data_IF_358517274616
#
_entry.id   IF_358517274616
#
_cell.length_a   1.000
_cell.length_b   1.000
_cell.length_c   1.000
_cell.angle_alpha   90.00
_cell.angle_beta   90.00
_cell.angle_gamma   90.00
#
_symmetry.space_group_name_H-M   'P 1'
#
loop_
_entity.id
_entity.type
_entity.pdbx_description
1 polymer ?
#
# COMPACT_ATOMS: atom_id res chain seq x y z
N UNK A 1 -54.93 44.46 32.21
CA UNK A 1 -54.12 43.23 32.63
C UNK A 1 -52.56 43.57 32.87
N UNK A 2 -52.57 42.74 34.85
CA UNK A 2 -51.32 43.37 35.22
C UNK A 2 -50.25 42.69 34.38
N UNK A 3 -49.17 43.26 34.55
CA UNK A 3 -47.52 42.43 34.27
C UNK A 3 -47.64 40.82 35.26
N UNK A 4 -48.36 40.87 36.15
CA UNK A 4 -48.03 39.30 36.55
C UNK A 4 -49.03 38.66 36.60
N UNK A 5 -50.23 39.15 35.61
CA UNK A 5 -50.60 37.76 34.65
C UNK A 5 -50.31 37.31 33.59
N UNK A 6 -49.33 38.32 32.80
CA UNK A 6 -48.64 37.76 31.36
C UNK A 6 -47.23 36.99 31.63
N UNK A 7 -46.91 36.99 33.01
CA UNK A 7 -45.68 36.59 32.88
C UNK A 7 -45.53 34.56 32.94
N UNK A 8 -46.66 34.17 33.68
CA UNK A 8 -46.63 32.71 33.65
C UNK A 8 -47.03 32.08 32.04
N UNK A 9 -47.80 33.13 31.41
CA UNK A 9 -48.06 32.71 30.14
C UNK A 9 -46.98 32.64 29.20
N UNK A 10 -45.86 33.92 29.39
CA UNK A 10 -44.71 34.14 28.60
C UNK A 10 -43.50 33.05 28.61
N UNK A 11 -43.72 32.44 30.06
CA UNK A 11 -42.88 31.67 31.01
C UNK A 11 -43.41 30.09 30.12
N UNK A 12 -44.18 29.97 30.28
CA UNK A 12 -44.92 28.47 29.45
C UNK A 12 -44.54 28.55 27.63
N UNK A 13 -44.58 29.49 27.61
CA UNK A 13 -44.70 29.82 26.08
C UNK A 13 -42.96 29.48 25.51
N UNK A 14 -41.86 30.31 26.48
CA UNK A 14 -40.67 29.88 26.65
C UNK A 14 -40.17 28.13 26.58
N UNK A 15 -41.05 28.08 27.28
CA UNK A 15 -41.01 25.85 27.65
C UNK A 15 -41.18 25.18 26.58
N UNK A 16 -42.28 25.56 25.65
CA UNK A 16 -42.61 24.97 24.89
C UNK A 16 -42.09 25.09 23.28
N UNK A 17 -41.35 26.11 23.40
CA UNK A 17 -41.02 26.70 22.79
C UNK A 17 -38.92 25.91 22.49
N UNK A 18 -38.71 26.01 23.89
CA UNK A 18 -37.59 24.84 23.88
C UNK A 18 -37.32 23.67 23.60
N UNK A 19 -38.58 23.28 24.10
CA UNK A 19 -38.96 21.87 24.11
C UNK A 19 -39.19 21.36 22.41
N UNK A 20 -40.00 22.43 22.00
CA UNK A 20 -39.70 21.79 20.26
C UNK A 20 -38.33 22.08 19.62
N UNK A 21 -37.37 22.86 20.24
CA UNK A 21 -36.32 23.12 19.77
C UNK A 21 -35.49 21.98 20.27
N UNK A 22 -35.41 21.14 21.37
CA UNK A 22 -34.97 20.18 22.07
C UNK A 22 -35.23 18.83 20.93
N UNK A 23 -37.00 18.59 20.70
CA UNK A 23 -37.22 17.53 20.10
C UNK A 23 -36.61 17.65 18.57
N UNK A 24 -36.58 19.16 17.28
CA UNK A 24 -36.19 19.35 16.45
C UNK A 24 -34.32 18.79 16.41
N UNK A 25 -33.37 19.42 17.43
CA UNK A 25 -32.25 18.89 18.04
C UNK A 25 -32.39 17.43 17.82
N UNK A 26 -33.00 16.78 18.43
CA UNK A 26 -32.97 15.57 18.46
C UNK A 26 -33.55 14.70 17.06
N UNK A 27 -34.20 15.39 16.58
CA UNK A 27 -34.99 14.96 14.92
C UNK A 27 -33.39 14.88 13.93
N UNK A 28 -32.83 16.05 14.31
CA UNK A 28 -31.50 16.10 13.07
C UNK A 28 -30.58 15.04 13.66
N UNK A 29 -30.11 15.36 15.06
CA UNK A 29 -28.99 14.17 15.34
C UNK A 29 -29.41 12.25 14.57
N UNK A 30 -30.83 12.31 15.05
CA UNK A 30 -30.79 10.60 14.73
C UNK A 30 -31.05 11.08 13.27
N UNK A 31 -31.27 11.84 12.14
CA UNK A 31 -31.24 11.73 10.73
C UNK A 31 -29.33 11.89 10.69
N UNK A 32 -28.35 12.59 11.20
CA UNK A 32 -27.10 12.78 11.15
C UNK A 32 -27.25 11.35 11.09
N UNK A 33 -27.28 10.55 12.18
CA UNK A 33 -27.18 8.79 12.68
C UNK A 33 -27.48 8.41 11.54
N UNK A 34 -28.81 8.23 11.25
CA UNK A 34 -28.89 7.42 10.41
C UNK A 34 -28.29 7.26 9.02
N UNK A 35 -28.23 9.03 8.99
CA UNK A 35 -26.96 9.01 7.45
C UNK A 35 -25.86 8.57 7.73
N UNK A 36 -25.15 9.06 9.00
CA UNK A 36 -23.86 8.21 9.38
C UNK A 36 -24.07 6.81 8.54
N UNK A 37 -24.87 5.67 9.50
CA UNK A 37 -25.11 4.41 9.39
C UNK A 37 -25.38 4.11 8.35
N UNK A 38 -25.88 4.81 7.39
CA UNK A 38 -26.03 4.86 5.54
C UNK A 38 -24.24 4.78 5.17
N UNK A 39 -23.73 5.63 5.86
CA UNK A 39 -21.82 5.53 5.06
C UNK A 39 -21.19 4.92 5.50
N UNK A 40 -21.53 4.01 6.17
CA UNK A 40 -20.47 3.43 7.42
C UNK A 40 -20.95 2.10 6.70
N UNK A 41 -20.97 1.17 6.29
CA UNK A 41 -21.19 -0.26 5.43
C UNK A 41 -20.39 -1.01 6.40
N UNK A 42 -20.95 -1.15 7.73
CA UNK A 42 -20.22 -2.33 8.82
C UNK A 42 -20.66 -3.55 8.14
N UNK A 43 -20.09 -3.99 7.19
CA UNK A 43 -20.98 -4.97 5.75
C UNK A 43 -19.87 -5.83 5.27
N UNK A 44 -19.94 -6.51 4.73
CA UNK A 44 -19.70 -7.74 3.98
C UNK A 44 -18.46 -7.08 3.03
N UNK A 45 -17.51 -6.99 2.84
CA UNK A 45 -16.29 -6.19 1.99
C UNK A 45 -15.47 -4.70 2.55
N UNK A 46 -16.24 -5.09 3.58
CA UNK A 46 -15.03 -3.23 4.46
C UNK A 46 -13.76 -3.65 4.35
N UNK A 47 -13.18 -4.64 4.64
CA UNK A 47 -11.58 -5.03 4.61
C UNK A 47 -10.93 -4.86 3.15
N UNK A 48 -11.98 -5.51 2.59
CA UNK A 48 -11.29 -5.63 0.88
C UNK A 48 -11.75 -3.92 0.43
N UNK A 49 -12.29 -2.76 1.10
CA UNK A 49 -12.61 -1.50 0.29
C UNK A 49 -11.32 -0.44 1.34
N UNK A 50 -10.69 -1.37 2.10
CA UNK A 50 -9.84 -0.81 3.22
C UNK A 50 -8.95 -0.69 2.40
N UNK A 51 -8.18 -2.17 2.60
CA UNK A 51 -6.89 -2.54 1.32
C UNK A 51 -7.20 -2.03 0.26
N UNK A 52 -8.19 -2.06 -0.67
CA UNK A 52 -8.24 -1.29 -1.61
C UNK A 52 -8.32 0.48 -1.57
N UNK A 53 -7.95 1.35 -0.75
CA UNK A 53 -7.96 2.12 -0.41
C UNK A 53 -6.80 2.44 -0.19
N UNK A 54 -6.19 1.55 1.10
CA UNK A 54 -4.77 1.88 1.44
C UNK A 54 -3.56 1.63 0.02
N UNK A 55 -3.58 0.64 -0.29
CA UNK A 55 -3.22 0.05 -1.78
C UNK A 55 -3.46 1.23 -3.06
N UNK A 56 -4.35 1.79 -3.12
CA UNK A 56 -4.79 2.62 -4.18
C UNK A 56 -3.64 4.34 -3.74
N UNK A 57 -3.67 4.61 -2.40
CA UNK A 57 -3.49 5.98 -2.01
C UNK A 57 -1.62 5.53 -1.83
N UNK A 58 -0.64 4.56 -1.15
CA UNK A 58 0.24 4.35 -1.19
C UNK A 58 1.26 3.94 -2.85
N UNK A 59 0.46 3.54 -3.77
CA UNK A 59 0.95 3.57 -5.16
C UNK A 59 0.96 4.48 -5.81
N UNK A 60 -0.08 5.89 -5.53
CA UNK A 60 -0.26 6.65 -6.26
C UNK A 60 0.92 7.56 -6.64
N UNK A 61 1.45 8.66 -7.24
CA UNK A 61 1.62 9.94 -7.41
C UNK A 61 0.83 10.74 -7.41
N UNK A 62 1.17 11.51 -6.12
CA UNK A 62 0.58 12.50 -5.05
C UNK A 62 0.78 13.87 -5.57
N UNK A 63 2.14 13.98 -6.83
CA UNK A 63 2.61 15.58 -7.52
C UNK A 63 1.68 15.18 -8.77
N UNK A 64 1.10 14.23 -8.85
CA UNK A 64 0.54 14.51 -10.37
C UNK A 64 -1.17 13.91 -9.98
N UNK A 65 -1.08 12.83 -9.33
CA UNK A 65 -2.61 12.36 -8.99
C UNK A 65 -3.28 12.92 -7.69
N UNK A 66 -4.17 14.48 -7.69
CA UNK A 66 -4.92 14.65 -6.69
C UNK A 66 -6.05 14.06 -6.51
N UNK A 67 -6.52 12.36 -6.90
CA UNK A 67 -7.12 11.55 -6.88
C UNK A 67 -6.70 10.52 -5.38
N UNK A 68 -5.45 10.57 -5.36
CA UNK A 68 -5.21 9.35 -4.33
C UNK A 68 -5.32 10.37 -2.74
N UNK A 69 -5.36 11.57 -2.66
CA UNK A 69 -6.16 11.89 -1.24
C UNK A 69 -7.51 11.49 -1.12
N UNK A 70 -8.34 11.28 -2.03
CA UNK A 70 -9.41 10.76 -1.55
C UNK A 70 -10.08 9.03 -1.12
N UNK A 71 -8.42 8.17 -1.66
CA UNK A 71 -8.62 7.12 -1.06
C UNK A 71 -7.78 6.76 -0.19
N UNK A 72 -7.45 8.16 0.92
CA UNK A 72 -7.25 7.79 2.27
C UNK A 72 -7.86 8.81 3.02
N UNK A 73 -8.62 9.64 2.62
CA UNK A 73 -10.23 9.69 2.76
C UNK A 73 -10.78 8.56 3.57
N UNK A 74 -11.39 7.93 2.41
CA UNK A 74 -12.36 6.76 2.47
C UNK A 74 -11.96 5.53 2.95
N UNK A 75 -10.50 5.59 3.44
CA UNK A 75 -9.95 4.34 4.47
C UNK A 75 -10.06 5.16 6.26
N UNK A 76 -9.69 6.30 6.30
CA UNK A 76 -9.98 7.34 7.40
C UNK A 76 -11.49 6.72 7.89
N UNK A 77 -12.26 7.42 6.41
CA UNK A 77 -14.06 7.15 7.12
C UNK A 77 -14.21 5.46 7.60
N UNK A 78 -13.68 4.75 6.43
CA UNK A 78 -14.30 3.29 7.04
C UNK A 78 -13.70 3.07 8.23
N UNK A 79 -12.68 2.93 8.88
CA UNK A 79 -12.08 2.86 10.11
C UNK A 79 -12.40 3.39 11.38
N UNK A 80 -12.63 4.89 11.21
CA UNK A 80 -12.94 6.08 12.03
C UNK A 80 -14.92 5.81 12.15
N UNK A 81 -15.02 5.43 13.71
CA UNK A 81 -16.55 5.46 14.21
C UNK A 81 -17.06 7.09 13.86
N UNK A 82 -17.94 7.65 13.44
CA UNK A 82 -18.79 8.51 13.39
C UNK A 82 -18.75 9.64 14.33
N UNK A 83 -19.16 9.03 15.87
CA UNK A 83 -19.20 10.30 17.27
C UNK A 83 -17.50 10.39 17.79
N UNK A 84 -16.47 9.36 16.81
CA UNK A 84 -15.16 9.94 17.44
C UNK A 84 -14.51 10.97 16.35
N UNK A 85 -15.20 10.72 14.78
CA UNK A 85 -15.37 11.93 14.08
C UNK A 85 -15.53 13.10 14.29
N UNK A 86 -16.31 13.17 15.44
CA UNK A 86 -17.08 14.64 15.57
C UNK A 86 -16.09 14.91 17.39
N UNK A 87 -15.67 14.43 17.86
CA UNK A 87 -15.03 14.12 19.43
C UNK A 87 -13.48 14.85 19.30
N UNK A 88 -13.30 14.33 17.69
CA UNK A 88 -11.94 15.00 17.88
C UNK A 88 -11.58 16.78 18.08
N UNK A 89 -11.69 16.01 19.58
CA UNK A 89 -10.75 17.69 19.99
C UNK A 89 -9.44 18.36 20.21
N UNK A 90 -9.68 19.28 19.08
CA UNK A 90 -8.17 19.73 19.02
C UNK A 90 -7.06 20.10 20.56
N UNK A 91 -7.35 19.95 21.36
CA UNK A 91 -6.89 19.84 22.80
C UNK A 91 -5.66 18.98 22.90
N UNK A 92 -5.83 18.07 22.27
CA UNK A 92 -4.83 16.65 22.66
C UNK A 92 -4.02 15.88 21.49
N UNK A 93 -4.28 17.02 20.90
CA UNK A 93 -2.94 16.62 19.42
C UNK A 93 -1.79 17.12 19.45
N UNK A 94 -0.97 17.07 20.54
CA UNK A 94 -0.31 17.79 20.66
C UNK A 94 1.13 18.24 19.77
N UNK A 95 1.77 19.40 19.76
CA UNK A 95 3.18 19.81 19.51
C UNK A 95 3.68 19.25 17.77
N UNK A 96 2.76 18.35 17.60
CA UNK A 96 3.70 18.03 16.09
C UNK A 96 2.64 18.37 14.69
N UNK A 97 2.84 19.07 13.86
CA UNK A 97 2.36 19.70 13.04
C UNK A 97 1.14 18.52 12.23
N UNK A 98 0.38 17.67 12.59
CA UNK A 98 -0.65 16.81 12.20
C UNK A 98 -2.16 17.68 12.45
N UNK A 99 -1.92 18.95 12.11
CA UNK A 99 -2.62 20.01 11.93
C UNK A 99 -3.97 19.53 11.07
N UNK A 100 -5.21 19.61 11.84
CA UNK A 100 -6.48 18.81 11.38
C UNK A 100 -6.90 17.62 10.72
N UNK A 101 -7.54 16.99 11.82
CA UNK A 101 -8.63 15.49 11.64
C UNK A 101 -9.35 16.29 10.88
N UNK A 102 -10.80 16.55 10.92
CA UNK A 102 -12.06 17.04 10.21
C UNK A 102 -12.70 18.56 10.75
N UNK A 103 -11.72 19.49 10.39
CA UNK A 103 -12.67 21.13 10.75
C UNK A 103 -13.15 21.32 10.04
N UNK A 104 -13.56 20.96 9.01
CA UNK A 104 -14.89 20.95 8.00
C UNK A 104 -14.31 19.79 6.92
N UNK A 105 -15.49 19.66 6.50
CA UNK A 105 -15.75 18.19 5.16
C UNK A 105 -16.07 18.87 4.30
N UNK A 106 -16.22 19.91 3.99
CA UNK A 106 -16.08 21.09 3.05
C UNK A 106 -15.15 21.82 3.03
N UNK A 107 -14.00 22.16 3.99
CA UNK A 107 -13.39 23.83 3.47
C UNK A 107 -12.34 23.55 3.87
N UNK A 108 -11.54 22.87 4.45
CA UNK A 108 -9.73 22.73 4.20
C UNK A 108 -9.64 22.86 2.62
N UNK A 109 -8.36 23.77 2.51
CA UNK A 109 -7.44 23.95 1.21
C UNK A 109 -7.06 22.64 0.86
N UNK A 110 -7.90 22.08 -0.59
CA UNK A 110 -7.03 20.98 -1.51
C UNK A 110 -5.87 20.79 -1.08
N UNK A 111 -4.83 22.12 -1.07
CA UNK A 111 -3.13 22.24 -0.81
C UNK A 111 -2.46 21.59 0.39
N UNK A 112 -3.39 22.08 1.65
CA UNK A 112 -3.16 20.94 2.79
C UNK A 112 -3.17 19.97 3.16
N UNK A 113 -4.36 19.16 2.87
CA UNK A 113 -4.40 18.01 2.60
C UNK A 113 -3.86 16.95 1.60
N UNK A 114 -3.36 17.59 0.30
CA UNK A 114 -1.99 16.85 -0.26
C UNK A 114 -0.50 16.92 0.73
N UNK A 115 -0.88 18.01 1.20
CA UNK A 115 0.29 18.10 2.27
C UNK A 115 0.51 16.83 3.04
N UNK A 116 -0.31 16.87 4.14
CA UNK A 116 -0.73 16.05 4.93
C UNK A 116 -0.98 14.26 4.48
N UNK A 117 -1.68 13.91 3.49
CA UNK A 117 -1.66 12.73 2.90
C UNK A 117 0.18 12.24 2.08
N UNK A 118 1.04 13.50 1.39
CA UNK A 118 2.30 13.08 0.80
C UNK A 118 3.08 13.18 2.23
N UNK A 119 2.70 13.84 3.41
CA UNK A 119 3.86 13.35 5.09
C UNK A 119 3.46 11.67 5.20
N UNK A 120 2.32 11.11 5.27
CA UNK A 120 2.32 9.79 6.15
C UNK A 120 2.68 8.53 4.06
N UNK A 121 2.70 9.08 3.35
CA UNK A 121 2.38 7.98 2.36
C UNK A 121 3.51 7.15 2.14
N UNK A 122 4.99 7.38 2.05
CA UNK A 122 6.20 7.14 2.09
C UNK A 122 6.36 5.92 2.85
N UNK A 123 5.75 6.55 4.79
CA UNK A 123 6.82 5.60 5.49
C UNK A 123 5.21 4.30 5.73
N UNK A 124 4.00 4.28 5.52
CA UNK A 124 2.79 3.57 5.17
C UNK A 124 2.85 2.78 3.97
N UNK A 125 3.79 3.16 2.81
CA UNK A 125 4.28 2.15 1.91
C UNK A 125 5.41 1.48 2.13
N UNK A 126 6.77 2.32 3.18
CA UNK A 126 7.93 1.47 3.51
C UNK A 126 7.27 0.33 4.76
N UNK A 127 6.32 0.70 5.80
CA UNK A 127 5.86 -0.36 6.26
C UNK A 127 5.30 -1.58 5.58
N UNK A 128 4.23 -1.27 5.12
CA UNK A 128 3.60 -2.57 4.15
C UNK A 128 4.50 -3.12 3.23
N UNK A 129 5.54 -2.67 2.57
CA UNK A 129 7.01 -3.80 1.83
C UNK A 129 7.29 -4.63 2.36
N UNK A 130 7.55 -3.80 4.46
CA UNK A 130 8.61 -4.57 4.98
C UNK A 130 7.82 -5.72 5.16
N UNK A 131 6.64 -5.54 5.91
CA UNK A 131 5.34 -6.82 6.43
C UNK A 131 5.52 -7.58 5.35
N UNK A 132 5.36 -7.44 3.83
CA UNK A 132 5.08 -8.23 2.87
C UNK A 132 6.57 -9.11 2.80
N UNK A 133 7.55 -8.49 2.71
CA UNK A 133 9.21 -9.04 2.47
C UNK A 133 10.00 -8.75 3.48
N UNK A 134 10.09 -8.93 4.57
CA UNK A 134 10.81 -8.27 5.18
C UNK A 134 12.52 -8.84 4.99
N UNK A 135 12.67 -10.03 4.88
CA UNK A 135 14.01 -10.92 4.06
C UNK A 135 14.62 -9.29 2.81
N UNK A 136 13.73 -9.09 2.52
CA UNK A 136 14.18 -8.24 0.88
C UNK A 136 14.53 -6.67 1.32
N UNK A 137 14.05 -6.45 2.42
CA UNK A 137 13.60 -5.06 2.70
C UNK A 137 14.71 -4.44 4.42
N UNK A 138 15.61 -5.65 4.74
CA UNK A 138 16.13 -4.73 5.80
C UNK A 138 16.24 -3.55 6.43
N UNK A 139 16.81 -2.66 5.45
CA UNK A 139 17.09 -1.44 5.03
C UNK A 139 15.79 -0.16 5.84
N UNK A 140 14.54 -0.76 5.51
CA UNK A 140 13.56 -0.02 5.72
C UNK A 140 12.51 -0.26 7.25
N UNK A 141 13.28 -1.42 7.67
CA UNK A 141 12.81 -1.91 8.81
C UNK A 141 12.62 -1.14 9.84
N UNK A 142 13.57 -0.26 10.66
CA UNK A 142 13.67 0.58 11.44
C UNK A 142 12.62 1.81 11.63
N UNK A 143 12.50 2.31 9.87
CA UNK A 143 11.58 3.03 9.41
C UNK A 143 10.34 2.73 9.71
N UNK A 144 10.21 1.81 9.72
CA UNK A 144 8.85 1.27 9.24
C UNK A 144 7.95 1.08 10.49
N UNK A 145 9.28 0.17 11.86
CA UNK A 145 8.77 -0.08 13.55
C UNK A 145 8.70 1.40 14.28
N UNK A 146 9.55 2.24 13.62
CA UNK A 146 8.83 3.82 14.06
C UNK A 146 8.06 4.28 14.18
N UNK A 147 7.71 4.37 12.75
CA UNK A 147 6.31 4.87 11.78
C UNK A 147 4.85 3.80 12.58
N UNK A 148 5.20 3.08 12.93
CA UNK A 148 4.16 2.08 13.97
C UNK A 148 4.06 2.34 15.86
N UNK A 149 5.24 2.67 15.53
CA UNK A 149 5.43 3.26 17.52
C UNK A 149 4.62 4.71 17.50
N UNK A 150 4.38 5.25 16.71
CA UNK A 150 4.16 7.08 16.49
C UNK A 150 2.72 7.08 16.20
N UNK A 151 2.29 6.10 15.32
CA UNK A 151 1.27 6.11 15.08
C UNK A 151 -0.14 5.47 15.78
N UNK A 152 0.28 3.94 16.36
CA UNK A 152 -0.12 3.01 16.73
C UNK A 152 -0.97 2.69 17.73
N UNK A 153 0.28 3.45 18.86
CA UNK A 153 0.41 3.83 20.23
C UNK A 153 -1.06 3.35 21.27
N UNK A 154 -0.26 2.26 22.30
CA UNK A 154 -1.11 1.85 23.03
C UNK A 154 -0.40 1.80 24.45
N UNK A 155 -1.00 1.60 25.47
CA UNK A 155 -0.60 1.87 26.60
C UNK A 155 0.19 0.22 26.86
N UNK A 156 1.21 0.59 27.26
CA UNK A 156 1.94 -0.53 27.46
C UNK A 156 2.43 -1.50 26.45
N UNK A 157 2.98 -0.59 25.45
CA UNK A 157 3.57 -1.48 24.14
C UNK A 157 4.67 -1.96 24.18
N UNK A 158 5.30 -2.97 23.10
CA UNK A 158 6.72 -3.24 22.98
C UNK A 158 7.30 -3.76 21.81
N UNK A 159 8.20 -3.02 21.04
CA UNK A 159 8.75 -2.94 19.81
C UNK A 159 9.95 -4.26 20.21
N UNK A 160 9.63 -5.31 19.40
CA UNK A 160 11.34 -5.83 19.81
C UNK A 160 12.07 -5.37 18.38
N UNK A 161 13.15 -4.72 18.48
CA UNK A 161 13.89 -4.09 17.55
C UNK A 161 14.91 -5.11 17.15
N UNK A 162 15.48 -6.38 17.82
CA UNK A 162 16.15 -7.20 17.77
C UNK A 162 16.29 -8.10 16.92
N UNK A 163 14.32 -9.07 17.28
CA UNK A 163 14.13 -9.86 16.50
C UNK A 163 13.29 -9.77 15.37
N UNK A 164 13.45 -10.87 13.97
CA UNK A 164 13.03 -10.52 13.31
C UNK A 164 11.87 -12.35 13.19
N UNK A 165 10.67 -11.60 13.21
CA UNK A 165 9.64 -12.40 13.85
C UNK A 165 9.13 -12.84 12.49
N UNK A 166 9.29 -12.33 11.37
CA UNK A 166 8.61 -12.55 10.10
C UNK A 166 9.34 -13.36 9.51
N UNK A 167 10.83 -13.47 9.48
CA UNK A 167 11.75 -14.18 8.63
C UNK A 167 11.63 -15.86 9.44
N UNK A 168 11.05 -16.08 10.56
CA UNK A 168 10.52 -17.49 10.99
C UNK A 168 9.08 -17.82 11.14
N UNK A 169 8.06 -17.49 9.97
CA UNK A 169 6.95 -17.74 9.83
C UNK A 169 6.69 -18.84 9.89
N UNK A 170 7.73 -20.14 9.93
CA UNK A 170 7.89 -21.51 10.40
C UNK A 170 7.53 -22.19 11.52
N UNK A 171 8.65 -21.15 12.63
CA UNK A 171 8.55 -21.53 13.74
C UNK A 171 8.26 -20.49 15.06
N UNK A 172 6.77 -20.50 15.33
CA UNK A 172 6.05 -19.88 16.14
C UNK A 172 5.67 -20.68 17.29
N UNK A 173 7.16 -20.38 18.20
CA UNK A 173 7.13 -20.88 19.53
C UNK A 173 6.14 -20.85 20.47
N UNK A 174 5.27 -21.83 20.93
CA UNK A 174 3.78 -21.21 21.62
C UNK A 174 4.14 -20.45 22.81
N UNK A 175 5.29 -21.07 23.23
CA UNK A 175 5.87 -19.65 24.75
C UNK A 175 6.18 -18.84 24.30
N UNK A 176 6.61 -18.34 23.44
CA UNK A 176 7.17 -16.32 22.79
C UNK A 176 5.78 -15.90 22.80
N UNK A 177 5.83 -14.90 23.79
CA UNK A 177 4.61 -13.84 23.61
C UNK A 177 4.64 -12.83 22.01
N UNK A 178 3.22 -12.22 21.49
CA UNK A 178 3.32 -11.62 20.67
C UNK A 178 4.24 -10.40 19.95
N UNK A 179 5.03 -10.70 18.92
CA UNK A 179 5.79 -9.93 18.63
C UNK A 179 5.69 -7.88 18.62
N UNK A 180 3.94 -7.76 18.80
CA UNK A 180 4.10 -6.44 18.97
C UNK A 180 2.31 -7.19 19.33
N UNK A 181 2.05 -6.43 20.63
CA UNK A 181 0.88 -6.10 21.69
C UNK A 181 0.49 -4.95 21.96
N UNK A 182 -0.76 -4.83 22.59
CA UNK A 182 -1.28 -4.27 23.19
C UNK A 182 -1.74 -4.46 24.51
N UNK A 183 -1.41 -4.33 25.37
CA UNK A 183 -1.57 -4.64 26.80
C UNK A 183 -3.03 -3.28 26.66
N UNK A 184 -3.61 -2.62 26.56
CA UNK A 184 -4.59 -1.59 26.47
C UNK A 184 -4.02 -0.20 25.46
N UNK A 185 -5.92 -0.33 24.44
CA UNK A 185 -6.02 0.46 23.21
C UNK A 185 -5.51 1.97 24.02
N UNK A 186 -4.95 2.92 23.50
CA UNK A 186 -5.27 4.34 23.61
C UNK A 186 -5.99 4.83 22.47
N UNK A 187 -7.22 6.07 22.58
CA UNK A 187 -7.83 6.19 21.82
C UNK A 187 -7.14 6.67 20.72
N UNK A 188 -6.73 7.78 20.49
CA UNK A 188 -6.19 8.30 19.30
C UNK A 188 -4.65 9.24 19.75
N UNK A 189 -3.64 9.06 18.55
CA UNK A 189 -2.78 9.37 19.02
C UNK A 189 -1.75 10.51 17.65
N UNK A 190 -2.52 9.84 16.80
CA UNK A 190 -2.01 10.18 15.02
C UNK A 190 -3.66 9.95 14.07
N UNK A 191 -3.76 10.78 13.12
CA UNK A 191 -4.33 10.36 12.29
C UNK A 191 -4.50 9.30 11.48
N UNK A 192 -3.37 8.28 11.79
CA UNK A 192 -2.55 7.18 11.08
C UNK A 192 -3.04 5.79 12.04
N UNK A 193 -3.14 6.18 13.40
CA UNK A 193 -4.04 5.47 14.13
C UNK A 193 -4.93 4.35 14.03
N UNK A 194 -5.98 4.79 13.42
CA UNK A 194 -7.21 3.62 12.49
C UNK A 194 -6.25 2.68 11.69
N UNK A 195 -5.87 3.61 10.60
CA UNK A 195 -4.85 2.64 9.57
C UNK A 195 -3.74 1.73 10.52
N UNK A 196 -3.23 1.71 11.20
CA UNK A 196 -2.01 1.20 11.82
C UNK A 196 -2.72 -0.03 12.88
N UNK A 197 -3.87 0.43 13.25
CA UNK A 197 -4.80 -0.49 14.04
C UNK A 197 -5.29 -2.00 13.29
N UNK A 198 -5.81 -1.19 12.33
CA UNK A 198 -6.30 -2.27 11.06
C UNK A 198 -5.17 -2.86 10.62
N UNK A 199 -4.25 -2.79 10.36
CA UNK A 199 -2.87 -3.32 9.76
C UNK A 199 -2.41 -4.54 10.51
N UNK A 200 -3.01 -4.05 11.89
CA UNK A 200 -2.15 -4.60 13.47
C UNK A 200 -3.22 -6.14 13.42
N UNK A 201 -4.39 -5.96 13.20
CA UNK A 201 -5.25 -7.24 12.73
C UNK A 201 -4.98 -8.34 12.24
N UNK A 202 -3.56 -8.14 11.09
CA UNK A 202 -3.38 -9.27 10.43
C UNK A 202 -1.82 -9.55 10.83
N UNK A 203 -0.94 -8.64 11.56
CA UNK A 203 -0.02 -9.14 12.36
C UNK A 203 0.25 -9.61 13.82
N UNK A 204 -0.95 -9.10 14.39
CA UNK A 204 -1.53 -9.87 16.47
C UNK A 204 -2.01 -11.56 15.94
N UNK A 205 -2.11 -11.64 17.32
CA UNK A 205 -2.12 -13.12 17.87
C UNK A 205 -3.84 -13.43 17.57
N UNK A 206 -3.93 -15.15 16.52
CA UNK A 206 -3.36 -15.22 15.51
C UNK A 206 -2.67 -14.47 14.33
N UNK A 207 -1.36 -14.94 13.57
CA UNK A 207 -1.24 -13.60 12.59
C UNK A 207 -1.67 -14.38 11.07
N UNK A 208 -2.82 -13.11 10.66
CA UNK A 208 -3.02 -13.68 9.22
C UNK A 208 -2.24 -12.69 7.88
N UNK A 209 -2.17 -13.91 7.36
CA UNK A 209 -0.85 -12.88 5.96
C UNK A 209 -2.02 -11.51 5.49
N UNK A 210 -0.88 -10.77 5.18
CA UNK A 210 -1.84 -9.65 4.59
C UNK A 210 -2.21 -9.78 3.63
N UNK A 211 -3.24 -9.39 3.38
CA UNK A 211 -4.09 -10.10 1.59
C UNK A 211 -3.59 -8.93 0.70
N UNK A 212 -2.52 -8.49 0.72
CA UNK A 212 -1.39 -7.44 -0.18
C UNK A 212 -0.28 -8.56 -0.89
N UNK A 213 0.41 -7.67 -2.19
CA UNK A 213 1.56 -8.43 -2.99
C UNK A 213 2.11 -7.49 -3.37
N UNK A 214 3.53 -7.36 -3.37
CA UNK A 214 4.47 -7.16 -4.13
C UNK A 214 4.46 -7.27 -5.72
N UNK A 215 4.69 -6.37 -6.66
CA UNK A 215 4.95 -6.78 -7.86
C UNK A 215 6.38 -7.32 -8.00
N UNK A 216 6.34 -8.64 -8.52
CA UNK A 216 7.18 -9.30 -9.26
C UNK A 216 8.59 -8.89 -9.75
N UNK A 217 8.19 -7.81 -10.50
CA UNK A 217 9.26 -6.81 -11.67
C UNK A 217 10.13 -5.85 -10.77
N UNK A 218 11.30 -6.36 -11.18
CA UNK A 218 12.36 -6.14 -10.27
C UNK A 218 12.03 -4.11 -10.14
N UNK A 219 12.47 -3.40 -8.82
CA UNK A 219 12.48 -2.12 -8.60
C UNK A 219 10.99 -1.87 -9.06
N UNK A 220 9.58 -2.21 -9.39
CA UNK A 220 8.64 -1.90 -9.47
C UNK A 220 7.92 -1.03 -7.73
N UNK A 221 8.28 -2.16 -7.08
CA UNK A 221 7.92 -1.63 -5.82
C UNK A 221 6.41 -1.53 -5.40
N UNK A 222 5.45 -1.87 -6.48
CA UNK A 222 4.09 -1.44 -6.13
C UNK A 222 3.09 -3.02 -5.67
N UNK A 223 2.43 -2.02 -4.41
CA UNK A 223 1.54 -3.07 -4.00
C UNK A 223 0.29 -3.46 -4.62
N UNK A 224 -0.11 -4.63 -4.39
CA UNK A 224 -1.58 -5.40 -4.89
C UNK A 224 -2.54 -5.92 -4.49
N UNK A 225 -3.87 -5.86 -4.87
CA UNK A 225 -4.51 -6.78 -4.27
C UNK A 225 -4.97 -8.10 -5.29
N UNK A 226 -4.26 -9.13 -4.84
CA UNK A 226 -5.48 -10.19 -5.98
C UNK A 226 -6.24 -10.53 -5.89
N UNK A 227 -7.28 -10.76 -6.87
CA UNK A 227 -8.01 -10.61 -7.19
C UNK A 227 -8.58 -12.34 -7.33
N UNK A 228 -7.88 -12.81 -6.77
CA UNK A 228 -7.58 -14.46 -7.36
C UNK A 228 -7.03 -15.11 -6.77
N UNK A 229 -6.50 -16.28 -5.92
CA UNK A 229 -5.81 -17.10 -5.32
C UNK A 229 -5.07 -17.46 -6.19
N UNK A 230 -3.74 -16.76 -6.51
CA UNK A 230 -3.03 -17.88 -7.91
C UNK A 230 -2.59 -16.64 -9.03
N UNK A 231 -3.85 -15.75 -9.30
CA UNK A 231 -3.39 -15.04 -10.17
C UNK A 231 -2.78 -13.73 -9.79
N UNK A 232 -1.94 -12.90 -11.19
CA UNK A 232 -1.69 -11.48 -10.81
C UNK A 232 -0.30 -11.51 -10.25
N UNK A 233 0.78 -11.91 -10.60
CA UNK A 233 2.54 -11.91 -10.27
C UNK A 233 2.91 -10.25 -10.58
N UNK A 234 2.69 -9.40 -11.66
CA UNK A 234 2.54 -7.95 -11.96
C UNK A 234 1.29 -6.65 -11.98
N UNK A 235 1.67 -6.47 -11.61
CA UNK A 235 0.56 -4.60 -10.67
C UNK A 235 0.25 -4.24 -12.10
N UNK A 236 0.68 -4.61 -13.54
CA UNK A 236 0.42 -4.01 -14.57
C UNK A 236 0.68 -5.12 -15.78
N UNK A 237 0.06 -5.07 -16.89
CA UNK A 237 0.80 -5.71 -17.80
C UNK A 237 1.79 -5.51 -18.58
N UNK A 238 2.30 -4.25 -18.27
CA UNK A 238 3.51 -3.60 -18.69
C UNK A 238 4.63 -4.11 -18.00
N UNK A 239 4.20 -4.26 -16.49
CA UNK A 239 5.68 -4.77 -15.51
C UNK A 239 5.45 -6.03 -16.23
N UNK A 240 5.08 -7.18 -16.35
CA UNK A 240 4.73 -8.45 -17.15
C UNK A 240 5.75 -8.49 -17.92
N UNK A 241 5.24 -7.87 -19.04
CA UNK A 241 5.93 -7.59 -20.35
C UNK A 241 7.74 -6.89 -20.04
N UNK A 242 8.01 -6.01 -19.29
CA UNK A 242 9.39 -5.78 -19.00
C UNK A 242 9.74 -6.47 -18.45
N UNK A 243 9.57 -7.63 -17.40
CA UNK A 243 9.77 -8.53 -16.74
C UNK A 243 10.40 -9.63 -17.79
N UNK A 244 9.25 -10.38 -18.55
CA UNK A 244 9.79 -11.07 -19.25
C UNK A 244 10.38 -10.35 -20.75
N UNK A 245 10.85 -9.23 -21.28
CA UNK A 245 11.80 -8.21 -22.29
C UNK A 245 13.07 -9.55 -22.25
N UNK A 246 14.05 -8.96 -21.00
CA UNK A 246 15.09 -9.90 -21.07
C UNK A 246 14.95 -11.20 -21.51
N UNK A 247 14.22 -11.99 -20.76
CA UNK A 247 14.09 -13.27 -21.19
C UNK A 247 13.49 -13.63 -22.59
N UNK A 248 12.76 -13.10 -23.23
CA UNK A 248 12.52 -13.62 -24.68
C UNK A 248 13.23 -12.92 -25.62
N UNK A 249 14.11 -11.61 -25.27
CA UNK A 249 15.58 -11.39 -26.31
C UNK A 249 16.79 -12.60 -25.86
N UNK A 250 16.93 -12.54 -24.58
CA UNK A 250 17.74 -14.13 -24.37
C UNK A 250 17.35 -15.43 -24.88
N UNK A 251 16.19 -15.51 -25.01
CA UNK A 251 15.95 -16.52 -25.78
C UNK A 251 15.79 -16.69 -27.10
N UNK A 252 15.54 -15.22 -27.51
CA UNK A 252 15.80 -15.14 -29.54
C UNK A 252 17.24 -14.88 -29.72
N UNK A 253 18.18 -14.98 -28.88
CA UNK A 253 19.48 -15.09 -29.44
C UNK A 253 20.04 -16.21 -29.08
N UNK A 254 19.57 -17.01 -28.21
CA UNK A 254 19.81 -18.87 -28.11
C UNK A 254 19.64 -19.34 -29.24
N UNK A 255 18.19 -19.40 -29.28
CA UNK A 255 17.73 -20.24 -30.23
C UNK A 255 18.26 -19.67 -32.03
N UNK A 256 18.44 -18.31 -31.71
CA UNK A 256 19.66 -18.12 -32.83
C UNK A 256 20.72 -18.79 -33.19
N UNK A 257 21.46 -18.37 -32.38
CA UNK A 257 22.67 -19.56 -32.10
C UNK A 257 22.81 -21.15 -32.12
N UNK A 258 21.54 -21.03 -31.70
CA UNK A 258 21.22 -22.68 -31.65
C UNK A 258 21.10 -23.03 -33.52
N UNK A 259 19.98 -22.35 -34.19
CA UNK A 259 19.86 -22.58 -35.76
C UNK A 259 21.08 -22.25 -36.25
N UNK A 260 22.13 -21.56 -35.97
CA UNK A 260 23.23 -21.20 -36.67
C UNK A 260 24.29 -22.42 -36.14
N UNK A 261 23.77 -23.17 -35.02
CA UNK A 261 24.85 -23.91 -34.95
C UNK A 261 24.41 -25.70 -35.00
N UNK A 262 23.48 -25.65 -36.13
CA UNK A 262 22.44 -27.00 -36.70
C UNK A 262 22.70 -26.83 -37.97
N UNK A 263 23.26 -25.75 -38.19
CA UNK A 263 23.53 -25.83 -40.07
C UNK A 263 24.97 -26.91 -40.27
N UNK A 264 25.04 -27.99 -40.27
CA UNK A 264 26.08 -29.32 -40.63
C UNK A 264 26.65 -28.78 -41.42
N UNK A 265 26.60 -28.25 -42.54
CA UNK A 265 27.92 -27.73 -43.92
C UNK A 265 28.23 -26.22 -43.48
N UNK A 266 29.46 -26.75 -42.89
CA UNK A 266 30.28 -24.85 -43.07
C UNK A 266 30.47 -24.48 -43.66
N UNK A 267 30.28 -24.38 -45.11
CA UNK A 267 30.47 -23.63 -46.42
C UNK A 267 28.94 -22.61 -46.56
N UNK A 268 27.82 -23.27 -45.96
CA UNK A 268 26.81 -23.04 -45.82
C UNK A 268 26.46 -21.78 -44.67
N UNK A 269 27.08 -22.41 -43.62
CA UNK A 269 27.37 -21.40 -42.30
C UNK A 269 28.28 -20.50 -42.81
N UNK A 270 29.32 -20.24 -43.28
CA UNK A 270 30.29 -19.14 -43.56
C UNK A 270 29.65 -18.49 -44.76
N UNK A 271 28.93 -19.18 -45.68
CA UNK A 271 27.83 -17.86 -46.65
C UNK A 271 27.09 -17.05 -45.88
N UNK A 272 26.41 -17.31 -45.07
CA UNK A 272 25.04 -16.94 -44.18
C UNK A 272 25.73 -16.03 -43.09
N UNK A 273 26.90 -16.23 -42.42
CA UNK A 273 27.52 -14.89 -41.30
C UNK A 273 28.73 -14.50 -42.19
N UNK A 274 29.46 -14.94 -43.74
CA UNK A 274 30.10 -13.92 -44.48
C UNK A 274 29.61 -12.85 -45.61
N UNK A 275 28.50 -13.67 -46.01
CA UNK A 275 27.46 -13.19 -47.20
C UNK A 275 25.98 -12.40 -46.52
N UNK A 276 26.30 -12.33 -45.01
CA UNK A 276 24.94 -11.49 -44.52
C UNK A 276 25.92 -10.26 -43.43
N UNK A 277 26.02 -8.80 -43.80
CA UNK A 277 26.82 -8.10 -42.86
C UNK A 277 25.56 -8.17 -41.64
N UNK A 278 24.43 -8.28 -42.01
CA UNK A 278 23.22 -7.94 -40.51
C UNK A 278 23.81 -9.11 -39.74
N UNK A 279 23.96 -10.51 -40.74
CA UNK A 279 23.98 -11.64 -39.57
C UNK A 279 25.49 -11.70 -38.57
N UNK A 280 26.14 -11.18 -38.97
CA UNK A 280 27.23 -10.98 -38.56
C UNK A 280 27.50 -9.80 -37.59
N UNK A 281 26.82 -8.77 -37.56
CA UNK A 281 26.77 -7.91 -37.18
C UNK A 281 25.78 -8.48 -35.82
N UNK A 282 25.02 -9.02 -35.99
CA UNK A 282 23.86 -9.70 -35.05
C UNK A 282 24.55 -10.51 -33.95
N UNK A 283 26.17 -11.35 -34.81
CA UNK A 283 26.76 -12.57 -34.15
C UNK A 283 27.31 -11.56 -33.04
N UNK A 284 28.05 -10.14 -33.13
CA UNK A 284 28.96 -9.17 -32.56
C UNK A 284 28.08 -8.93 -31.08
N UNK A 285 26.87 -8.70 -31.49
CA UNK A 285 25.95 -7.81 -30.40
C UNK A 285 25.69 -8.91 -29.53
N UNK A 286 25.45 -10.30 -30.04
CA UNK A 286 25.21 -11.32 -28.91
C UNK A 286 26.03 -11.73 -28.51
N UNK A 287 27.73 -11.66 -28.75
CA UNK A 287 29.04 -11.84 -27.51
C UNK A 287 28.81 -10.20 -26.86
N UNK A 288 28.90 -9.19 -27.28
CA UNK A 288 28.97 -8.44 -26.60
C UNK A 288 27.91 -8.14 -25.38
N UNK A 289 26.42 -8.46 -25.66
CA UNK A 289 25.64 -8.27 -24.88
C UNK A 289 25.32 -9.77 -23.69
N UNK A 290 26.17 -11.02 -24.43
CA UNK A 290 26.19 -11.95 -23.53
C UNK A 290 27.45 -12.33 -23.06
N UNK A 291 28.51 -11.56 -22.73
CA UNK A 291 29.68 -12.29 -22.28
C UNK A 291 30.02 -12.28 -21.44
N UNK A 292 29.16 -12.68 -20.58
CA UNK A 292 29.92 -12.88 -18.79
C UNK A 292 28.51 -13.79 -18.59
N UNK A 293 28.06 -14.79 -19.93
CA UNK A 293 26.94 -16.20 -19.97
C UNK A 293 27.70 -16.85 -20.55
N UNK A 294 28.20 -18.14 -19.83
CA UNK A 294 28.68 -19.44 -20.33
C UNK A 294 27.91 -20.19 -21.91
N UNK A 295 27.00 -20.38 -21.68
CA UNK A 295 25.83 -20.82 -22.70
C UNK A 295 25.58 -20.49 -23.84
N UNK A 296 26.19 -19.07 -24.12
CA UNK A 296 26.60 -17.57 -24.95
C UNK A 296 27.42 -17.63 -25.39
N UNK A 297 28.52 -17.66 -24.83
CA UNK A 297 30.10 -17.53 -25.26
C UNK A 297 30.68 -19.30 -25.73
N UNK A 298 29.96 -20.50 -25.25
CA UNK A 298 30.45 -21.54 -25.88
C UNK A 298 30.22 -21.68 -27.25
N UNK A 299 28.46 -21.30 -27.27
CA UNK A 299 27.86 -21.57 -28.54
C UNK A 299 28.38 -20.48 -29.89
N UNK A 300 29.13 -19.23 -29.50
CA UNK A 300 29.40 -18.20 -30.16
C UNK A 300 31.19 -18.45 -30.55
N UNK A 301 31.79 -19.03 -30.04
CA UNK A 301 33.53 -19.58 -29.98
C UNK A 301 32.89 -21.03 -31.30
N UNK A 302 32.12 -21.72 -30.74
CA UNK A 302 31.74 -23.23 -31.51
C UNK A 302 31.21 -22.76 -33.10
N UNK A 303 30.62 -21.54 -33.06
CA UNK A 303 30.62 -20.83 -34.55
C UNK A 303 31.42 -20.59 -35.03
N UNK A 304 32.03 -19.69 -34.32
CA UNK A 304 33.49 -19.05 -35.09
C UNK A 304 34.24 -19.96 -35.50
N UNK A 305 34.86 -20.63 -34.25
CA UNK A 305 36.09 -21.90 -35.15
C UNK A 305 35.05 -22.82 -36.33
N UNK A 306 34.47 -22.80 -36.07
CA UNK A 306 33.73 -23.88 -37.85
C UNK A 306 33.60 -22.71 -39.30
N UNK A 307 33.30 -21.68 -38.68
CA UNK A 307 33.66 -20.54 -39.86
C UNK A 307 35.44 -20.13 -40.27
N UNK A 308 35.95 -20.77 -39.19
CA UNK A 308 37.36 -20.36 -39.00
C UNK A 308 37.76 -18.35 -39.12
N UNK A 309 36.81 -17.97 -38.07
CA UNK A 309 37.08 -16.42 -37.87
C UNK A 309 37.62 -16.24 -36.18
#
# INVERSE_FOLDING_TARGET
MTLQQLQPQVDETKRRKAEAALRQVESLMQEIRRREESLHPSGPGQEQRVWTGIVRYVNADLSIDAKAYPNLLTVLYELTPGPELTEFRLSELGKNDDFFYLSELSGARKRDLISLASHYQKALKNLLLWLCQPKSHPEIRLEALKFLEVNAHGEDWRIDYNEDPIASLGDFDEDKGPFLYFVKEVRFASIMTPVCKFIFKYVDDPPKRLPIRICKRPGCDKLMLPERIGRKEYCSPKCCALDHRPAHKENKDYMWLYRLNKIKSGGTLRRRLKGDPDAMKRLRQIETRWKDEPKFTEKTKEIRARVRI
#
